data_IF_646278906580
#
_entry.id   IF_646278906580
#
_cell.length_a   1.000
_cell.length_b   1.000
_cell.length_c   1.000
_cell.angle_alpha   90.00
_cell.angle_beta   90.00
_cell.angle_gamma   90.00
#
_symmetry.space_group_name_H-M   'P 1'
#
loop_
_entity.id
_entity.type
_entity.pdbx_description
1 polymer ?
#
# COMPACT_ATOMS: atom_id res chain seq x y z
N UNK A 1 -7.26 3.15 18.00
CA UNK A 1 -6.94 2.10 17.46
C UNK A 1 -6.14 1.61 16.18
N UNK A 2 -4.99 0.66 16.64
CA UNK A 2 -4.37 0.03 16.00
C UNK A 2 -5.11 0.00 14.58
N UNK A 3 -4.73 0.52 13.48
CA UNK A 3 -5.11 -0.09 12.00
C UNK A 3 -3.77 0.09 11.04
N UNK A 4 -3.78 -1.19 10.54
CA UNK A 4 -2.57 -1.23 9.55
C UNK A 4 -3.54 -1.88 8.06
N UNK A 5 -3.48 -0.77 6.87
CA UNK A 5 -4.55 -1.00 5.76
C UNK A 5 -2.91 -1.74 4.29
N UNK A 6 -3.82 -2.44 3.89
CA UNK A 6 -2.98 -2.64 2.83
C UNK A 6 -2.87 -1.61 1.83
N UNK A 7 -3.06 -0.37 2.15
CA UNK A 7 -3.15 0.79 1.11
C UNK A 7 -2.42 1.88 1.79
N UNK A 8 -1.68 2.80 0.69
CA UNK A 8 -1.29 4.05 1.18
C UNK A 8 -2.35 4.87 1.43
N UNK A 9 -2.33 5.83 2.47
CA UNK A 9 -3.32 6.70 2.74
C UNK A 9 -2.25 8.08 2.60
N UNK A 10 -3.35 9.34 1.90
CA UNK A 10 -3.03 10.12 1.35
C UNK A 10 -4.08 11.15 2.67
N UNK A 11 -3.72 12.42 3.21
CA UNK A 11 -4.39 13.07 3.91
C UNK A 11 -3.94 14.58 3.35
N UNK A 12 -4.79 15.24 3.30
CA UNK A 12 -4.59 16.96 2.93
C UNK A 12 -5.94 17.54 4.34
N UNK A 13 -5.24 18.70 5.64
CA UNK A 13 -6.12 18.71 6.40
C UNK A 13 -6.31 20.35 6.25
N UNK A 14 -7.20 20.75 6.25
CA UNK A 14 -7.73 22.09 5.87
C UNK A 14 -7.93 22.95 7.27
N UNK A 15 -8.17 22.14 8.20
CA UNK A 15 -8.96 22.86 9.27
C UNK A 15 -8.89 22.28 10.71
N UNK A 16 -8.57 22.83 11.87
CA UNK A 16 -8.29 22.03 13.07
C UNK A 16 -6.99 21.11 13.12
N UNK A 17 -6.70 20.21 14.40
CA UNK A 17 -5.82 19.52 14.50
C UNK A 17 -6.06 18.36 14.91
N UNK A 18 -5.24 16.69 15.23
CA UNK A 18 -5.55 15.51 14.95
C UNK A 18 -4.03 15.04 15.94
N UNK A 19 -3.58 13.99 16.48
CA UNK A 19 -2.41 13.05 16.40
C UNK A 19 -2.71 12.34 15.64
N UNK A 20 -1.67 11.71 15.05
CA UNK A 20 -1.80 10.52 14.55
C UNK A 20 -0.28 9.27 15.67
N UNK A 21 -0.76 8.27 15.85
CA UNK A 21 0.44 7.69 16.43
C UNK A 21 0.97 6.63 15.41
N UNK A 22 2.34 6.81 15.03
CA UNK A 22 3.24 5.75 14.25
C UNK A 22 4.17 5.03 14.84
N UNK A 23 4.86 4.30 14.50
CA UNK A 23 6.22 3.63 15.09
C UNK A 23 7.12 4.15 15.80
N UNK A 24 7.48 5.37 14.95
CA UNK A 24 8.37 6.37 15.34
C UNK A 24 8.00 7.12 16.18
N UNK A 25 6.74 7.23 16.82
CA UNK A 25 6.11 8.25 17.52
C UNK A 25 4.72 8.52 17.71
N UNK A 26 4.21 10.12 18.10
CA UNK A 26 3.39 10.92 17.34
C UNK A 26 3.33 12.61 17.21
N UNK A 27 2.81 12.45 16.10
CA UNK A 27 2.61 13.28 15.02
C UNK A 27 1.47 14.32 15.72
N UNK A 28 1.35 15.52 15.16
CA UNK A 28 0.37 16.74 14.76
C UNK A 28 -0.11 16.55 13.65
N UNK A 29 -1.51 16.29 13.38
CA UNK A 29 -1.28 16.75 11.93
C UNK A 29 -2.18 18.45 11.57
N UNK A 30 -1.87 18.89 11.02
CA UNK A 30 -2.01 20.39 11.23
C UNK A 30 -2.18 20.95 9.88
N UNK A 31 -2.53 22.11 10.40
CA UNK A 31 -3.86 22.82 8.59
C UNK A 31 -2.56 22.73 7.53
N UNK A 32 -3.24 23.13 7.03
CA UNK A 32 -2.33 23.28 4.91
C UNK A 32 -1.01 22.34 5.05
N UNK A 33 -0.57 21.07 5.65
CA UNK A 33 -0.28 19.96 5.58
C UNK A 33 -0.81 19.33 4.77
N UNK A 34 0.24 18.03 3.78
CA UNK A 34 -0.02 16.94 3.36
C UNK A 34 0.36 15.73 4.23
N UNK A 35 0.28 14.45 4.28
CA UNK A 35 0.70 13.63 5.12
C UNK A 35 0.17 11.62 3.97
N UNK A 36 1.74 11.41 4.40
CA UNK A 36 1.88 10.50 3.38
C UNK A 36 2.17 9.13 4.86
N UNK A 37 1.05 8.39 4.67
CA UNK A 37 0.94 7.04 5.61
C UNK A 37 1.35 5.69 4.33
N UNK A 38 2.34 5.33 4.47
CA UNK A 38 2.91 3.98 3.82
C UNK A 38 1.43 2.53 3.76
N UNK A 39 1.12 2.12 3.04
CA UNK A 39 0.76 0.66 2.91
C UNK A 39 1.23 -0.44 4.16
N UNK A 40 0.69 -0.86 4.98
CA UNK A 40 0.96 -1.70 5.95
C UNK A 40 1.94 -1.12 7.54
N UNK A 41 1.71 0.29 7.19
CA UNK A 41 2.10 1.32 8.62
C UNK A 41 0.95 1.38 9.36
N UNK A 42 1.52 0.41 10.66
CA UNK A 42 0.37 0.48 11.74
C UNK A 42 0.38 1.67 12.60
N UNK A 43 -0.64 2.48 12.63
CA UNK A 43 -1.46 3.74 13.14
C UNK A 43 -2.79 4.04 13.84
N UNK A 44 -2.30 5.34 14.67
CA UNK A 44 -4.07 5.25 15.49
C UNK A 44 -3.97 7.00 15.20
N UNK A 45 -5.29 6.98 14.69
CA UNK A 45 -5.71 8.68 15.12
C UNK A 45 -6.42 8.95 16.39
N UNK A 46 -5.94 10.11 16.32
CA UNK A 46 -6.87 10.55 17.61
C UNK A 46 -7.27 12.17 17.67
N UNK A 47 -8.11 12.03 17.89
CA UNK A 47 -9.12 13.29 17.22
C UNK A 47 -9.81 13.80 18.68
N UNK A 48 -9.50 14.89 19.38
CA UNK A 48 -10.33 15.25 20.35
C UNK A 48 -11.15 16.51 20.10
N UNK A 49 -11.14 17.50 19.22
CA UNK A 49 -11.70 18.43 18.39
C UNK A 49 -12.09 18.49 17.24
N UNK A 50 -12.54 19.86 16.97
CA UNK A 50 -12.91 19.85 15.07
C UNK A 50 -11.69 19.23 14.50
N UNK A 51 -11.80 18.37 13.57
CA UNK A 51 -10.67 18.15 12.37
C UNK A 51 -11.06 17.90 11.01
N UNK A 52 -10.81 19.15 10.03
CA UNK A 52 -11.80 18.88 8.82
C UNK A 52 -10.39 18.15 7.73
N UNK A 53 -10.39 17.08 7.14
CA UNK A 53 -9.53 16.90 6.18
C UNK A 53 -9.82 15.83 5.07
N UNK A 54 -9.22 16.16 4.05
CA UNK A 54 -9.26 14.98 3.11
C UNK A 54 -8.41 13.78 3.24
N UNK A 55 -9.28 12.80 2.81
CA UNK A 55 -8.45 11.69 2.57
C UNK A 55 -8.55 10.87 1.59
N UNK A 56 -7.09 10.11 1.09
CA UNK A 56 -7.35 9.31 -0.20
C UNK A 56 -6.96 8.02 0.18
N UNK A 57 -7.45 6.63 -0.33
CA UNK A 57 -6.76 5.49 0.08
C UNK A 57 -6.41 4.86 -1.83
N UNK A 58 -5.00 5.08 -1.70
CA UNK A 58 -4.23 4.47 -2.58
C UNK A 58 -3.83 2.87 -2.82
N UNK A 59 -4.18 2.20 -3.74
CA UNK A 59 -4.28 0.90 -4.01
C UNK A 59 -3.34 0.66 -5.13
N UNK A 60 -2.13 -0.14 -5.10
CA UNK A 60 -0.95 -0.28 -5.56
C UNK A 60 -1.35 -1.20 -6.42
N UNK A 61 -1.69 -0.57 -7.88
CA UNK A 61 -1.79 -1.83 -8.92
C UNK A 61 -0.40 -1.55 -9.62
N UNK A 62 -0.10 -2.70 -9.45
CA UNK A 62 1.41 -3.27 -9.66
C UNK A 62 1.54 -3.78 -11.36
N UNK A 63 0.52 -2.40 -12.16
CA UNK A 63 1.08 -2.59 -13.50
C UNK A 63 2.18 -1.08 -13.79
N UNK A 64 2.14 -0.84 -12.94
CA UNK A 64 3.36 0.31 -13.02
C UNK A 64 4.67 -0.41 -12.89
N UNK A 65 5.61 0.15 -13.93
CA UNK A 65 7.32 -1.15 -14.31
C UNK A 65 8.12 -0.76 -13.19
N UNK A 66 7.55 0.31 -12.29
CA UNK A 66 8.65 0.75 -11.03
C UNK A 66 7.91 0.54 -9.88
N UNK A 67 8.03 -0.05 -8.95
CA UNK A 67 7.52 0.45 -7.29
C UNK A 67 7.85 1.52 -6.63
N UNK A 68 7.91 2.51 -7.01
CA UNK A 68 8.55 3.58 -6.39
C UNK A 68 8.36 3.92 -5.08
N UNK A 69 7.48 3.45 -4.49
CA UNK A 69 6.99 3.80 -3.05
C UNK A 69 7.91 2.64 -1.77
N UNK A 70 8.47 1.34 -2.90
CA UNK A 70 9.50 0.80 -1.72
C UNK A 70 10.83 1.33 -1.85
N UNK A 71 11.14 2.16 -3.00
CA UNK A 71 12.61 2.43 -3.42
C UNK A 71 12.90 3.46 -2.84
N UNK A 72 11.50 5.00 -2.45
CA UNK A 72 11.76 5.74 -1.58
C UNK A 72 11.68 5.90 -0.55
N UNK A 73 12.45 6.54 0.80
CA UNK A 73 11.99 6.96 1.99
C UNK A 73 11.50 8.68 1.72
N UNK A 74 9.73 8.59 1.90
CA UNK A 74 8.99 9.38 1.19
C UNK A 74 8.67 10.10 2.74
N UNK A 75 8.64 11.55 2.78
CA UNK A 75 8.60 12.32 3.74
C UNK A 75 7.11 11.89 4.22
N UNK A 76 6.83 11.71 6.02
CA UNK A 76 5.38 11.88 6.27
C UNK A 76 4.57 12.65 5.74
N UNK A 77 5.09 13.89 6.62
CA UNK A 77 4.70 15.03 6.00
C UNK A 77 5.04 16.21 4.96
N UNK A 78 4.42 17.09 4.49
CA UNK A 78 4.90 18.22 3.56
C UNK A 78 4.29 19.40 3.84
N UNK A 79 4.47 20.70 3.43
CA UNK A 79 3.92 21.72 3.46
C UNK A 79 2.91 21.78 1.80
N UNK A 80 1.30 21.56 1.97
CA UNK A 80 0.90 21.62 0.56
C UNK A 80 0.58 23.40 0.48
N UNK A 81 1.14 22.98 -1.40
CA UNK A 81 0.69 24.30 -1.87
C UNK A 81 -0.80 24.41 -2.54
N UNK A 82 -0.85 25.67 -2.64
CA UNK A 82 -2.13 26.22 -3.47
C UNK A 82 -2.62 25.38 -4.21
N UNK A 83 -2.22 24.92 -5.03
CA UNK A 83 -2.58 23.93 -6.02
C UNK A 83 -3.11 22.52 -5.79
N UNK A 84 -2.19 22.09 -4.39
CA UNK A 84 -2.68 20.87 -3.89
C UNK A 84 -4.06 20.93 -3.39
N UNK A 85 -4.44 22.40 -2.83
CA UNK A 85 -5.69 22.28 -2.30
C UNK A 85 -6.82 22.65 -3.43
N UNK A 86 -6.38 23.39 -4.36
CA UNK A 86 -7.41 22.91 -5.62
C UNK A 86 -7.18 21.78 -6.34
N UNK A 87 -6.34 20.59 -6.14
CA UNK A 87 -6.50 19.26 -6.60
C UNK A 87 -7.20 18.11 -5.87
N UNK A 88 -7.05 18.67 -4.58
CA UNK A 88 -7.72 17.89 -3.30
C UNK A 88 -9.49 18.32 -3.77
N UNK A 89 -10.03 19.55 -3.33
CA UNK A 89 -11.27 20.27 -4.25
C UNK A 89 -11.55 19.30 -5.34
N UNK A 90 -11.38 19.50 -6.07
CA UNK A 90 -11.29 18.68 -8.22
C UNK A 90 -11.86 17.06 -7.82
N UNK A 91 -11.04 16.51 -7.25
CA UNK A 91 -11.31 15.49 -6.65
C UNK A 91 -12.58 14.78 -5.74
N UNK A 92 -12.90 16.02 -4.98
CA UNK A 92 -13.84 15.62 -4.56
C UNK A 92 -15.25 15.98 -5.02
N UNK A 93 -15.32 17.13 -6.13
CA UNK A 93 -15.95 17.66 -7.13
C UNK A 93 -16.38 16.06 -7.76
N UNK A 94 -15.43 15.72 -9.06
CA UNK A 94 -15.82 14.95 -9.74
C UNK A 94 -15.66 13.40 -9.04
N UNK A 95 -15.70 13.17 -7.51
CA UNK A 95 -15.69 11.65 -6.39
C UNK A 95 -17.24 12.63 -5.52
N UNK A 96 -18.20 13.34 -6.01
CA UNK A 96 -19.14 13.77 -5.09
C UNK A 96 -19.70 12.54 -4.24
N UNK A 97 -19.83 11.58 -5.21
CA UNK A 97 -20.85 10.28 -4.56
C UNK A 97 -19.65 9.08 -4.00
N UNK A 98 -18.47 10.12 -3.33
CA UNK A 98 -17.75 8.86 -2.83
C UNK A 98 -17.36 9.73 -1.26
N UNK A 99 -17.99 10.49 -0.78
CA UNK A 99 -18.03 11.72 0.15
C UNK A 99 -18.17 10.56 1.69
N UNK A 100 -17.58 10.81 2.44
CA UNK A 100 -18.27 9.90 3.71
C UNK A 100 -19.65 10.86 4.16
N UNK A 101 -20.32 10.20 4.79
CA UNK A 101 -21.46 10.75 5.53
C UNK A 101 -21.47 10.70 6.87
N UNK A 102 -20.73 10.09 7.43
CA UNK A 102 -20.17 10.02 8.93
C UNK A 102 -18.29 9.86 8.86
N UNK A 103 -17.93 10.46 9.65
CA UNK A 103 -16.26 10.99 10.01
C UNK A 103 -15.98 9.70 11.26
N UNK A 104 -16.28 8.80 11.67
CA UNK A 104 -16.03 7.37 12.52
C UNK A 104 -15.31 6.55 11.84
N UNK A 105 -14.09 6.32 12.50
CA UNK A 105 -13.41 5.37 11.44
C UNK A 105 -14.31 3.84 11.26
N UNK A 106 -15.11 3.70 12.16
CA UNK A 106 -15.82 1.99 12.44
C UNK A 106 -16.38 2.36 10.91
N UNK A 107 -17.07 3.34 10.53
CA UNK A 107 -18.27 3.47 9.90
C UNK A 107 -17.84 3.34 8.18
N UNK A 108 -16.35 3.75 8.05
CA UNK A 108 -15.68 3.50 6.61
C UNK A 108 -14.41 2.90 6.45
N UNK A 109 -13.70 2.53 7.31
CA UNK A 109 -12.38 1.54 7.50
C UNK A 109 -13.09 0.27 7.92
N UNK A 110 -13.99 -0.11 7.00
CA UNK A 110 -14.06 -1.49 6.94
C UNK A 110 -14.45 -1.97 5.78
N UNK A 111 -14.40 -3.37 5.71
CA UNK A 111 -14.69 -4.23 4.04
C UNK A 111 -16.08 -3.77 3.50
N UNK A 112 -16.83 -3.87 3.71
CA UNK A 112 -18.21 -3.47 3.34
C UNK A 112 -18.49 -2.20 2.52
N UNK A 113 -17.81 -1.29 3.00
CA UNK A 113 -17.61 0.36 2.79
C UNK A 113 -16.28 0.41 1.70
N UNK A 114 -15.48 -0.40 1.62
CA UNK A 114 -14.21 -0.21 0.77
C UNK A 114 -14.80 -1.25 -0.37
N UNK A 115 -15.27 -2.13 -0.78
CA UNK A 115 -16.10 -2.99 -1.75
C UNK A 115 -17.65 -2.36 -2.29
N UNK A 116 -18.18 -1.82 -1.60
CA UNK A 116 -18.90 -0.79 -2.06
C UNK A 116 -18.34 0.47 -3.11
N UNK A 117 -16.95 1.29 -2.44
CA UNK A 117 -16.66 2.06 -3.08
C UNK A 117 -15.78 1.82 -4.36
N UNK A 118 -15.01 0.20 -4.14
CA UNK A 118 -14.47 -0.63 -5.43
C UNK A 118 -15.80 -0.55 -5.99
N UNK A 119 -16.66 -1.01 -6.17
CA UNK A 119 -17.79 -1.20 -7.17
C UNK A 119 -18.27 -0.09 -7.83
N UNK A 120 -18.20 1.17 -7.14
CA UNK A 120 -18.67 2.64 -7.48
C UNK A 120 -17.56 2.45 -8.55
N UNK A 121 -16.27 2.62 -8.04
CA UNK A 121 -15.31 2.92 -9.23
C UNK A 121 -15.12 2.67 -10.17
N UNK A 122 -15.60 1.18 -10.18
CA UNK A 122 -15.93 0.57 -11.22
C UNK A 122 -16.71 0.93 -12.53
N UNK A 123 -18.26 1.54 -11.93
CA UNK A 123 -18.79 2.03 -12.70
C UNK A 123 -18.64 3.43 -12.95
N UNK A 124 -17.88 4.10 -12.62
CA UNK A 124 -17.13 5.44 -13.28
C UNK A 124 -17.43 5.56 -14.25
N UNK A 125 -17.18 6.79 -14.80
CA UNK A 125 -16.85 7.15 -16.46
C UNK A 125 -15.42 6.88 -16.73
N UNK A 126 -14.82 6.97 -17.77
CA UNK A 126 -13.71 6.42 -18.34
C UNK A 126 -12.44 7.67 -18.14
N UNK A 127 -13.23 8.98 -18.27
CA UNK A 127 -12.76 10.53 -18.04
C UNK A 127 -12.81 10.37 -16.80
N UNK A 128 -13.65 10.54 -15.86
CA UNK A 128 -13.03 10.64 -14.32
C UNK A 128 -12.12 10.06 -13.50
N UNK A 129 -12.05 8.64 -14.12
CA UNK A 129 -10.99 7.84 -13.56
C UNK A 129 -9.50 8.47 -14.21
N UNK A 130 -9.19 8.72 -14.91
CA UNK A 130 -8.20 9.41 -15.98
C UNK A 130 -8.23 10.75 -15.29
N UNK A 131 -8.95 11.66 -14.69
CA UNK A 131 -8.36 12.87 -14.06
C UNK A 131 -8.41 12.69 -12.39
N UNK A 132 -9.16 11.93 -12.33
CA UNK A 132 -8.42 11.30 -10.60
C UNK A 132 -6.97 10.56 -10.50
N UNK A 133 -6.64 9.97 -11.28
CA UNK A 133 -5.43 9.12 -11.30
C UNK A 133 -4.33 10.31 -11.42
N UNK A 134 -4.73 11.16 -13.03
CA UNK A 134 -3.65 12.42 -12.92
C UNK A 134 -3.67 13.00 -12.01
N UNK A 135 -4.52 13.51 -11.17
CA UNK A 135 -4.42 14.62 -9.65
C UNK A 135 -3.83 13.60 -8.63
N UNK A 136 -4.27 12.57 -8.57
CA UNK A 136 -3.14 12.00 -7.80
C UNK A 136 -1.38 11.56 -7.49
N UNK A 137 -1.72 11.37 -9.14
CA UNK A 137 0.23 11.49 -9.57
C UNK A 137 0.72 13.19 -9.20
N UNK A 138 0.29 13.94 -9.42
CA UNK A 138 0.46 15.19 -9.21
C UNK A 138 0.50 15.29 -7.67
N UNK A 139 -0.25 14.79 -6.69
CA UNK A 139 -0.18 15.22 -5.85
C UNK A 139 1.21 14.75 -5.13
N UNK A 140 0.95 13.59 -5.48
CA UNK A 140 2.44 12.50 -5.14
C UNK A 140 3.88 12.70 -5.50
N UNK A 141 3.93 13.34 -6.60
CA UNK A 141 4.99 13.76 -7.00
C UNK A 141 5.63 15.08 -6.14
N UNK A 142 4.85 15.42 -5.32
CA UNK A 142 5.37 16.80 -4.49
C UNK A 142 6.14 15.52 -3.31
N UNK A 143 5.26 15.08 -3.07
CA UNK A 143 6.53 13.98 -2.06
C UNK A 143 7.50 13.35 -2.43
N UNK A 144 7.31 12.86 -3.50
CA UNK A 144 8.33 12.10 -4.30
C UNK A 144 9.92 13.43 -4.33
N UNK A 145 9.28 14.54 -4.65
CA UNK A 145 10.31 15.69 -5.20
C UNK A 145 11.19 15.73 -3.77
N UNK A 146 10.68 15.59 -2.66
CA UNK A 146 11.72 15.24 -1.10
C UNK A 146 12.05 13.74 -0.48
N UNK A 147 11.54 13.14 -1.50
CA UNK A 147 11.77 11.93 -1.34
C UNK A 147 13.60 11.73 -1.16
N UNK A 148 13.71 10.52 -0.23
CA UNK A 148 15.04 10.34 -0.28
C UNK A 148 15.59 8.72 -0.90
N UNK A 149 16.57 8.25 -1.60
CA UNK A 149 16.30 7.20 -1.90
C UNK A 149 15.83 6.22 -0.17
N UNK A 150 15.87 5.27 -0.34
CA UNK A 150 15.80 4.45 0.48
C UNK A 150 17.10 3.42 0.15
N UNK A 151 17.27 2.77 1.11
CA UNK A 151 18.49 1.52 1.09
C UNK A 151 18.90 1.22 -0.32
N UNK A 152 19.92 2.15 -1.22
CA UNK A 152 20.09 1.78 -3.28
C UNK A 152 19.93 0.47 -3.02
N UNK A 153 19.62 -0.55 -3.75
CA UNK A 153 20.44 -1.87 -4.10
C UNK A 153 20.88 -1.34 -5.04
N UNK A 154 21.74 -1.25 -4.56
CA UNK A 154 23.33 -0.31 -5.76
C UNK A 154 24.12 -2.11 -6.69
N UNK A 155 23.45 -3.53 -6.22
CA UNK A 155 23.96 -3.96 -7.03
C UNK A 155 22.67 -4.40 -8.07
N UNK A 156 23.17 -4.12 -9.25
CA UNK A 156 21.83 -3.78 -10.39
C UNK A 156 21.78 -5.10 -10.88
N UNK A 157 22.07 -6.58 -10.62
CA UNK A 157 21.31 -7.88 -10.87
C UNK A 157 20.60 -7.80 -9.41
N UNK A 158 20.76 -7.65 -8.56
CA UNK A 158 19.61 -7.77 -7.52
C UNK A 158 18.61 -6.62 -7.34
N UNK A 159 18.87 -5.74 -8.16
CA UNK A 159 17.98 -4.68 -8.52
C UNK A 159 16.64 -5.62 -9.98
N UNK A 160 17.63 -5.95 -10.56
CA UNK A 160 16.29 -6.72 -11.63
C UNK A 160 16.01 -8.06 -11.14
N UNK A 161 16.72 -8.64 -10.10
CA UNK A 161 15.84 -10.07 -9.39
C UNK A 161 14.65 -9.47 -8.81
N UNK A 162 14.80 -8.36 -7.88
CA UNK A 162 13.76 -7.61 -7.27
C UNK A 162 12.51 -7.48 -7.76
N UNK A 163 12.45 -6.74 -9.48
CA UNK A 163 12.02 -6.13 -10.24
C UNK A 163 11.18 -7.56 -11.11
N UNK A 164 11.73 -8.94 -11.17
CA UNK A 164 11.57 -10.27 -11.74
C UNK A 164 10.17 -10.55 -10.83
N UNK A 165 10.92 -10.58 -9.85
CA UNK A 165 10.00 -11.26 -8.52
C UNK A 165 8.52 -10.29 -8.51
N UNK A 166 8.68 -9.08 -8.38
CA UNK A 166 7.44 -8.50 -8.34
C UNK A 166 6.91 -8.42 -9.27
N UNK A 167 6.77 -8.61 -10.56
CA UNK A 167 5.99 -8.60 -12.26
C UNK A 167 5.38 -10.01 -11.70
N UNK A 168 6.26 -11.39 -11.35
CA UNK A 168 5.73 -12.52 -11.66
C UNK A 168 5.28 -13.21 -9.81
N UNK A 169 4.84 -12.21 -9.14
CA UNK A 169 4.24 -12.77 -7.70
C UNK A 169 3.34 -13.41 -7.74
N UNK A 170 2.44 -13.60 -8.81
CA UNK A 170 1.52 -14.62 -9.42
C UNK A 170 1.68 -15.94 -9.85
N UNK A 171 2.98 -15.89 -9.62
CA UNK A 171 3.88 -17.65 -10.74
C UNK A 171 4.56 -17.80 -9.45
N UNK A 172 4.88 -19.34 -9.70
CA UNK A 172 5.82 -20.08 -8.91
C UNK A 172 6.93 -19.48 -9.26
N UNK A 173 7.69 -18.56 -8.16
CA UNK A 173 8.77 -18.25 -8.71
C UNK A 173 9.98 -20.03 -8.21
N UNK A 174 11.05 -20.03 -8.98
CA UNK A 174 11.56 -21.34 -8.96
C UNK A 174 13.36 -20.32 -8.76
N UNK A 175 13.45 -20.55 -7.72
CA UNK A 175 15.08 -19.38 -7.19
C UNK A 175 16.07 -19.89 -7.59
N UNK A 176 16.17 -21.09 -8.40
CA UNK A 176 17.24 -21.81 -9.01
C UNK A 176 17.45 -21.20 -10.75
N UNK A 177 16.08 -20.93 -11.14
CA UNK A 177 15.86 -20.42 -12.57
C UNK A 177 16.02 -18.87 -12.41
N UNK A 178 15.45 -17.90 -11.21
CA UNK A 178 15.79 -16.59 -10.66
C UNK A 178 17.35 -16.64 -10.96
N UNK A 179 17.98 -17.12 -10.51
CA UNK A 179 19.42 -17.39 -10.09
C UNK A 179 20.18 -17.15 -11.32
N UNK A 180 20.58 -18.40 -11.95
CA UNK A 180 21.00 -18.37 -13.00
C UNK A 180 20.33 -17.32 -14.40
N UNK A 181 19.24 -16.30 -14.33
CA UNK A 181 19.90 -15.48 -15.46
C UNK A 181 20.46 -14.51 -14.64
N UNK A 182 21.14 -14.25 -13.63
CA UNK A 182 21.59 -13.20 -13.23
C UNK A 182 23.35 -13.83 -12.97
N UNK A 183 23.64 -14.64 -13.92
CA UNK A 183 25.02 -15.48 -13.94
C UNK A 183 26.07 -15.22 -12.39
N UNK A 184 25.09 -15.90 -11.42
CA UNK A 184 25.99 -16.37 -9.75
C UNK A 184 25.48 -17.74 -9.33
N UNK A 185 26.65 -17.73 -8.72
CA UNK A 185 26.17 -19.23 -7.56
C UNK A 185 24.90 -19.03 -6.94
N UNK A 186 24.18 -19.73 -6.52
CA UNK A 186 22.89 -19.91 -5.61
C UNK A 186 23.70 -18.64 -4.14
N UNK A 187 24.45 -19.38 -4.09
CA UNK A 187 24.80 -19.24 -2.35
C UNK A 187 25.17 -17.50 -2.40
N UNK A 188 25.72 -17.31 -3.50
CA UNK A 188 26.40 -15.77 -3.69
C UNK A 188 25.35 -15.27 -3.60
N UNK A 189 24.17 -15.54 -4.56
CA UNK A 189 23.15 -14.41 -5.08
C UNK A 189 22.27 -14.40 -3.35
N UNK A 190 21.90 -15.47 -3.05
CA UNK A 190 21.02 -15.54 -1.58
C UNK A 190 21.85 -14.34 -0.30
N UNK A 191 23.38 -14.42 -0.20
CA UNK A 191 23.65 -13.30 0.60
C UNK A 191 23.78 -12.37 -0.06
N UNK A 192 24.12 -11.87 -1.57
CA UNK A 192 23.95 -10.56 -2.25
C UNK A 192 22.51 -10.44 -1.94
N UNK A 193 21.71 -10.72 -2.24
CA UNK A 193 20.15 -10.26 -2.35
C UNK A 193 19.80 -10.24 -0.55
N UNK A 194 20.15 -10.54 0.53
CA UNK A 194 19.92 -10.49 1.83
C UNK A 194 20.86 -9.39 2.19
N UNK A 195 21.94 -8.89 1.52
CA UNK A 195 22.97 -7.68 1.78
C UNK A 195 22.27 -6.62 1.04
N UNK A 196 21.44 -6.44 0.07
CA UNK A 196 20.94 -5.06 -0.70
C UNK A 196 19.48 -5.03 -0.29
N UNK A 197 18.85 -6.14 0.25
CA UNK A 197 17.37 -5.90 0.93
C UNK A 197 16.92 -6.14 2.13
N UNK A 198 17.85 -6.60 2.95
CA UNK A 198 17.84 -7.21 4.24
C UNK A 198 17.04 -8.23 5.19
N UNK A 199 16.89 -9.36 3.76
CA UNK A 199 16.12 -10.70 4.25
C UNK A 199 16.45 -11.47 2.49
N UNK A 200 16.38 -12.80 3.22
CA UNK A 200 16.62 -13.72 1.76
C UNK A 200 15.19 -13.78 0.92
N UNK A 201 16.22 -14.02 -0.44
CA UNK A 201 14.97 -13.98 -1.34
C UNK A 201 13.48 -14.59 -1.05
N UNK A 202 13.44 -16.32 -0.93
CA UNK A 202 12.43 -17.24 -0.37
C UNK A 202 11.61 -16.46 0.72
N UNK A 203 12.02 -15.41 1.70
CA UNK A 203 11.30 -14.81 2.90
C UNK A 203 10.70 -13.63 2.05
N UNK A 204 11.41 -12.82 1.11
CA UNK A 204 11.31 -11.83 0.18
C UNK A 204 9.87 -11.74 -0.79
N UNK A 205 9.81 -13.11 -1.40
CA UNK A 205 9.19 -13.68 -2.40
C UNK A 205 7.70 -13.83 -1.64
N UNK A 206 7.66 -14.66 -0.52
CA UNK A 206 6.69 -14.81 0.51
C UNK A 206 5.77 -13.69 1.38
N UNK A 207 6.74 -13.04 1.49
CA UNK A 207 6.37 -11.64 1.91
C UNK A 207 5.49 -10.46 1.06
N UNK A 208 5.84 -10.15 -0.31
CA UNK A 208 5.15 -10.31 -1.48
C UNK A 208 3.99 -10.57 -1.54
N UNK A 209 3.96 -12.26 -1.58
CA UNK A 209 3.11 -12.62 -1.62
C UNK A 209 1.58 -12.50 -0.43
N UNK A 210 2.65 -12.32 0.72
CA UNK A 210 1.43 -12.77 1.71
C UNK A 210 0.88 -10.67 1.65
N UNK A 211 1.54 -9.55 1.43
CA UNK A 211 0.82 -8.17 1.02
C UNK A 211 0.30 -8.26 0.08
N UNK A 212 0.24 -8.85 -1.01
CA UNK A 212 -0.47 -8.55 -1.93
C UNK A 212 -2.12 -9.75 -1.59
N UNK A 213 -2.03 -11.05 -1.27
CA UNK A 213 -2.88 -11.67 -0.46
C UNK A 213 -3.77 -10.70 0.51
N UNK A 214 -2.86 -9.88 1.34
CA UNK A 214 -3.92 -9.18 2.26
C UNK A 214 -4.81 -8.00 1.36
N UNK A 215 -4.12 -7.18 0.37
CA UNK A 215 -5.26 -6.27 -0.73
C UNK A 215 -6.05 -7.17 -1.46
N UNK A 216 -5.86 -8.13 -1.98
CA UNK A 216 -7.19 -9.00 -2.49
C UNK A 216 -7.90 -9.23 -1.36
N UNK A 217 -7.37 -9.99 -0.18
CA UNK A 217 -8.96 -9.97 1.03
C UNK A 217 -9.72 -9.04 1.11
N UNK A 218 -9.26 -7.48 1.49
CA UNK A 218 -10.05 -6.41 0.85
C UNK A 218 -10.56 -5.75 -0.01
N UNK A 219 -10.00 -5.98 -0.97
CA UNK A 219 -10.36 -5.68 -2.45
C UNK A 219 -11.19 -6.51 -3.51
N UNK A 220 -11.09 -7.98 -3.01
CA UNK A 220 -12.13 -8.70 -3.98
C UNK A 220 -12.90 -9.76 -3.04
N UNK A 221 -13.89 -10.75 -3.49
CA UNK A 221 -14.90 -11.20 -3.57
C UNK A 221 -14.04 -12.87 -3.46
N UNK A 222 -13.11 -13.24 -3.96
CA UNK A 222 -12.80 -14.40 -4.06
C UNK A 222 -12.84 -15.32 -2.45
N UNK A 223 -12.70 -16.02 -2.70
CA UNK A 223 -11.96 -17.16 -1.95
C UNK A 223 -10.99 -17.18 -0.86
N UNK A 224 -10.31 -17.54 0.36
CA UNK A 224 -8.90 -17.62 0.57
C UNK A 224 -8.31 -18.66 -0.28
N UNK A 225 -9.39 -19.69 -0.25
CA UNK A 225 -8.72 -20.82 -1.11
C UNK A 225 -8.23 -20.38 -2.78
N UNK A 226 -8.97 -19.56 -3.35
CA UNK A 226 -8.80 -18.83 -4.41
C UNK A 226 -7.43 -18.12 -4.68
N UNK A 227 -7.71 -16.93 -3.28
CA UNK A 227 -6.77 -16.21 -3.38
C UNK A 227 -5.12 -16.92 -3.42
N UNK A 228 -4.91 -18.00 -2.29
CA UNK A 228 -3.70 -19.06 -2.49
C UNK A 228 -3.65 -19.09 -3.83
N UNK A 229 -4.35 -19.93 -4.61
CA UNK A 229 -3.78 -20.02 -5.94
C UNK A 229 -3.81 -19.68 -7.02
N UNK A 230 -4.55 -18.37 -6.79
CA UNK A 230 -3.73 -17.06 -7.72
C UNK A 230 -2.43 -16.46 -7.32
N UNK A 231 -1.98 -16.83 -6.41
CA UNK A 231 -0.69 -15.82 -6.00
C UNK A 231 -0.05 -17.42 -5.63
N UNK A 232 -0.15 -18.77 -6.47
CA UNK A 232 0.84 -19.45 -6.92
C UNK A 232 1.09 -20.75 -5.25
N UNK A 233 0.48 -20.34 -4.48
CA UNK A 233 0.77 -21.71 -3.64
C UNK A 233 -0.05 -22.87 -4.02
N UNK A 234 0.88 -23.54 -3.90
CA UNK A 234 0.58 -25.08 -4.30
C UNK A 234 -0.05 -25.68 -3.56
N UNK A 235 0.19 -25.50 -1.73
CA UNK A 235 -0.59 -25.84 -0.45
C UNK A 235 -0.97 -25.32 0.22
N UNK A 236 -2.68 -24.89 0.58
CA UNK A 236 -3.47 -24.08 0.95
C UNK A 236 -3.18 -23.71 2.61
N UNK A 237 -3.28 -25.01 2.74
CA UNK A 237 -2.81 -25.30 4.37
C UNK A 237 -1.43 -24.42 4.79
N UNK A 238 -0.22 -24.27 4.37
CA UNK A 238 1.12 -23.44 4.15
C UNK A 238 0.83 -22.21 3.86
N UNK A 239 0.15 -21.68 2.78
CA UNK A 239 -0.72 -20.39 2.63
C UNK A 239 -1.39 -19.59 3.78
N UNK A 240 -2.06 -20.78 4.41
CA UNK A 240 -2.81 -20.51 5.72
C UNK A 240 -2.00 -19.90 6.95
N UNK A 241 -0.55 -21.24 7.31
CA UNK A 241 0.54 -20.72 8.01
C UNK A 241 0.99 -19.25 8.20
N UNK A 242 1.49 -19.26 6.62
CA UNK A 242 2.46 -18.70 6.12
C UNK A 242 2.03 -17.23 6.70
N UNK A 243 0.46 -16.98 5.97
CA UNK A 243 0.09 -15.64 6.23
C UNK A 243 -0.08 -15.14 7.74
N UNK A 244 -0.84 -16.32 8.72
CA UNK A 244 -0.97 -16.44 10.13
C UNK A 244 0.72 -16.15 10.90
N UNK A 245 1.83 -16.75 10.16
CA UNK A 245 2.81 -16.11 10.70
C UNK A 245 3.88 -14.68 10.34
N UNK A 246 3.06 -14.14 9.48
CA UNK A 246 3.66 -13.06 8.95
C UNK A 246 2.66 -12.06 9.80
N UNK A 247 1.05 -11.83 9.52
CA UNK A 247 0.27 -10.68 9.93
C UNK A 247 0.10 -10.74 11.11
N UNK A 248 0.23 -12.25 12.11
CA UNK A 248 -0.16 -12.33 13.69
C UNK A 248 -2.10 -13.08 13.26
N UNK A 249 -2.99 -12.96 12.21
CA UNK A 249 -4.01 -13.55 12.17
C UNK A 249 -4.13 -14.13 10.84
N UNK A 250 -4.91 -15.01 11.13
CA UNK A 250 -5.45 -16.11 10.08
C UNK A 250 -6.02 -15.33 8.45
N UNK A 251 -6.51 -15.55 7.52
CA UNK A 251 -6.69 -14.93 6.09
C UNK A 251 -7.92 -14.52 6.46
N UNK A 252 -9.09 -15.53 7.11
CA UNK A 252 -10.28 -15.29 7.07
C UNK A 252 -10.62 -14.05 8.27
N UNK A 253 -9.51 -14.42 9.88
CA UNK A 253 -9.77 -13.25 10.55
C UNK A 253 -9.38 -11.85 9.92
N UNK A 254 -8.06 -11.98 9.19
CA UNK A 254 -7.62 -10.85 8.62
C UNK A 254 -8.81 -9.90 7.72
N UNK A 255 -9.70 -10.83 6.85
CA UNK A 255 -11.02 -10.29 5.79
C UNK A 255 -11.81 -10.09 7.13
N UNK A 256 -12.08 -10.14 8.38
CA UNK A 256 -13.66 -9.98 9.11
C UNK A 256 -13.09 -8.86 9.88
N UNK A 257 -11.78 -8.98 10.24
CA UNK A 257 -10.72 -7.37 10.85
C UNK A 257 -11.20 -6.36 10.51
N UNK A 258 -11.20 -6.53 9.31
CA UNK A 258 -11.50 -5.38 7.52
C UNK A 258 -13.26 -5.12 7.89
N UNK A 259 -13.88 -5.86 8.70
CA UNK A 259 -14.97 -5.89 8.92
C UNK A 259 -16.01 -4.78 9.73
#
# INVERSE_FOLDING_TARGET
KNVSSPFTRLYYVEAGTARIELPDGVHILSPGHMYFIPAFTQHSNICDSHFVHYYLHIYEEYHLDENWLDQLDIPFEIQASKLDCFLFERLCEINSHMSLKQSDPITYDNNPTLMKNLLVNKQRAFYDKIESRGIVFQLLSHFFRQAQGKLEINDQRIRKAVFYIRQHIHENIDLDALVAKFCLSKDHFIRLFKKETGIPPLQYINQRKIEKAQLILVTETLTVKEIAYNLAFEDYSYFNRLFKKITGVTPQQYRHSCQ
#
